data_IF_760979968258
#
_entry.id   IF_760979968258
#
_cell.length_a   1.000
_cell.length_b   1.000
_cell.length_c   1.000
_cell.angle_alpha   90.00
_cell.angle_beta   90.00
_cell.angle_gamma   90.00
#
_symmetry.space_group_name_H-M   'P 1'
#
loop_
_entity.id
_entity.type
_entity.pdbx_description
1 polymer ?
#
# COMPACT_ATOMS: atom_id res chain seq x y z
N UNK A 1 10.70 -33.10 13.71
CA UNK A 1 9.93 -32.87 15.17
C UNK A 1 9.67 -30.97 15.27
N UNK A 2 8.26 -30.36 15.36
CA UNK A 2 8.00 -29.04 15.66
C UNK A 2 8.60 -29.05 17.32
N UNK A 3 9.56 -28.86 17.19
CA UNK A 3 9.89 -27.93 18.74
C UNK A 3 8.96 -26.29 18.90
N UNK A 4 7.59 -26.81 19.93
CA UNK A 4 7.05 -25.69 20.22
C UNK A 4 7.86 -24.59 21.73
N UNK A 5 8.42 -23.32 21.00
CA UNK A 5 9.27 -22.86 22.22
C UNK A 5 8.10 -22.10 22.94
N UNK A 6 8.18 -21.73 24.18
CA UNK A 6 7.11 -20.21 24.57
C UNK A 6 7.67 -19.08 24.81
N UNK A 7 6.89 -17.81 24.02
CA UNK A 7 8.00 -17.03 24.21
C UNK A 7 7.75 -16.06 25.35
N UNK A 8 8.09 -15.09 25.98
CA UNK A 8 7.78 -13.52 27.32
C UNK A 8 7.68 -12.57 26.84
N UNK A 9 6.48 -12.03 26.98
CA UNK A 9 6.89 -10.46 26.38
C UNK A 9 7.92 -9.48 27.59
N UNK A 10 8.72 -9.17 26.69
CA UNK A 10 9.24 -7.81 27.71
C UNK A 10 8.63 -6.31 27.47
N UNK A 11 8.92 -5.56 28.51
CA UNK A 11 8.37 -4.25 28.37
C UNK A 11 10.24 -3.70 28.11
N UNK A 12 10.37 -2.78 27.09
CA UNK A 12 11.75 -2.36 26.85
C UNK A 12 11.60 -0.93 27.57
N UNK A 13 10.22 -0.26 27.90
CA UNK A 13 10.94 0.70 28.86
C UNK A 13 10.87 0.41 30.45
N UNK A 14 10.69 -0.74 31.06
CA UNK A 14 11.24 -0.80 32.03
C UNK A 14 13.01 -1.81 32.38
N UNK A 15 13.20 -2.00 30.95
CA UNK A 15 14.49 -2.90 30.37
C UNK A 15 15.57 -1.93 30.88
N UNK A 16 16.87 -2.96 31.61
CA UNK A 16 17.86 -1.47 32.57
C UNK A 16 19.22 -1.50 30.90
N UNK A 17 18.62 -2.18 30.15
CA UNK A 17 20.01 -1.74 28.61
C UNK A 17 19.37 -1.26 27.78
N UNK A 18 17.82 -1.87 27.02
CA UNK A 18 17.65 -1.66 26.29
C UNK A 18 16.87 -0.23 25.92
N UNK A 19 17.22 0.75 25.14
CA UNK A 19 16.75 1.72 25.20
C UNK A 19 15.67 2.12 23.77
N UNK A 20 15.07 3.68 23.73
CA UNK A 20 14.91 4.05 22.47
C UNK A 20 15.67 4.08 21.76
N UNK A 21 17.18 4.82 21.79
CA UNK A 21 18.16 4.56 20.89
C UNK A 21 18.47 3.37 20.31
N UNK A 22 18.48 2.44 21.24
CA UNK A 22 18.31 1.07 20.90
C UNK A 22 17.28 0.54 19.44
N UNK A 23 16.42 0.65 19.71
CA UNK A 23 15.05 0.58 18.94
C UNK A 23 15.50 1.36 17.47
N UNK A 24 16.10 2.61 17.51
CA UNK A 24 16.47 3.31 17.06
C UNK A 24 17.47 2.71 15.71
N UNK A 25 18.39 2.54 16.17
CA UNK A 25 19.65 1.83 15.90
C UNK A 25 19.15 0.64 15.25
N UNK A 26 18.35 -0.07 15.36
CA UNK A 26 17.86 -1.33 15.19
C UNK A 26 17.42 -1.17 13.66
N UNK A 27 16.21 -0.01 13.36
CA UNK A 27 15.75 0.84 12.27
C UNK A 27 16.51 0.79 11.54
N UNK A 28 17.26 2.14 12.26
CA UNK A 28 18.28 2.16 11.25
C UNK A 28 18.71 1.38 10.41
N UNK A 29 19.61 0.58 10.70
CA UNK A 29 20.08 -0.89 10.38
C UNK A 29 19.38 -1.72 9.17
N UNK A 30 18.11 -1.58 9.56
CA UNK A 30 17.11 -2.35 8.46
C UNK A 30 15.88 -1.99 8.63
N UNK A 31 15.57 -1.25 8.28
CA UNK A 31 14.49 -0.09 8.21
C UNK A 31 13.00 -1.52 7.51
N UNK A 32 13.32 -2.25 6.83
CA UNK A 32 12.56 -3.11 6.57
C UNK A 32 11.68 -4.09 7.06
N UNK A 33 12.34 -4.06 8.78
CA UNK A 33 11.73 -4.57 9.95
C UNK A 33 10.37 -3.82 10.00
N UNK A 34 10.13 -2.54 9.67
CA UNK A 34 8.86 -1.66 9.96
C UNK A 34 7.75 -2.64 9.62
N UNK A 35 7.92 -3.05 7.52
CA UNK A 35 6.77 -3.99 7.42
C UNK A 35 5.89 -2.95 6.15
N UNK A 36 7.32 -1.69 5.94
CA UNK A 36 6.17 -0.54 5.06
C UNK A 36 7.08 -0.40 3.85
N UNK A 37 7.75 -1.71 3.53
CA UNK A 37 8.17 -2.07 2.23
C UNK A 37 10.02 -1.19 2.26
N UNK A 38 10.13 -0.85 0.73
CA UNK A 38 11.80 -1.08 0.90
C UNK A 38 12.14 0.30 1.09
N UNK A 39 12.96 0.81 2.37
CA UNK A 39 13.02 2.30 2.60
C UNK A 39 14.30 2.16 3.44
N UNK A 40 14.84 3.18 3.11
CA UNK A 40 16.10 3.84 3.20
C UNK A 40 16.47 4.81 4.54
N UNK A 41 17.50 4.85 5.51
CA UNK A 41 17.57 5.78 6.50
C UNK A 41 18.51 6.93 5.61
N UNK A 42 17.93 8.19 5.62
CA UNK A 42 18.12 9.70 5.41
C UNK A 42 18.60 9.75 6.68
N UNK A 43 18.33 10.25 7.77
CA UNK A 43 18.62 10.97 8.53
C UNK A 43 18.40 10.12 10.38
N UNK A 44 19.09 10.70 11.26
CA UNK A 44 18.74 9.94 12.34
C UNK A 44 19.23 10.94 13.96
N UNK A 45 18.05 11.46 14.58
CA UNK A 45 18.07 12.29 15.49
C UNK A 45 18.14 13.69 15.05
N UNK A 46 17.45 13.96 13.87
CA UNK A 46 17.21 15.10 12.83
C UNK A 46 17.16 16.32 13.86
N UNK A 47 17.91 17.07 14.53
CA UNK A 47 18.04 18.56 14.48
C UNK A 47 16.54 19.43 14.07
N UNK A 48 15.48 19.82 14.68
CA UNK A 48 14.28 20.17 13.93
C UNK A 48 14.27 21.81 14.49
N UNK A 49 14.25 22.80 13.83
CA UNK A 49 14.41 24.41 14.55
C UNK A 49 13.36 24.68 14.84
N UNK A 50 13.75 25.46 16.27
CA UNK A 50 12.99 25.33 17.69
C UNK A 50 11.52 24.32 18.06
N UNK A 51 11.87 23.33 17.56
CA UNK A 51 11.18 22.12 17.79
C UNK A 51 12.48 20.99 18.98
N UNK A 52 12.08 19.45 18.93
CA UNK A 52 13.40 18.61 19.29
C UNK A 52 14.35 18.09 18.44
N UNK A 53 13.93 17.04 18.56
CA UNK A 53 14.72 15.64 17.41
C UNK A 53 13.81 14.77 16.62
N UNK A 54 13.79 14.66 15.44
CA UNK A 54 13.15 13.75 14.98
C UNK A 54 13.97 12.47 14.68
N UNK A 55 13.41 11.70 15.68
CA UNK A 55 13.87 9.87 16.11
C UNK A 55 14.56 9.29 14.45
N UNK A 56 14.15 8.82 14.02
CA UNK A 56 14.40 8.51 12.03
C UNK A 56 13.62 9.43 11.10
N UNK A 57 14.33 10.07 10.01
CA UNK A 57 13.77 10.32 8.54
C UNK A 57 14.18 9.02 7.64
N UNK A 58 12.95 8.36 7.43
CA UNK A 58 13.45 7.40 5.98
C UNK A 58 13.00 7.91 5.01
N UNK A 59 13.40 7.30 3.49
CA UNK A 59 12.68 7.11 1.90
C UNK A 59 12.49 6.29 1.70
N UNK A 60 11.30 5.98 0.87
CA UNK A 60 11.39 5.00 -0.20
C UNK A 60 11.82 5.35 -1.36
N UNK A 61 11.94 4.82 -2.23
CA UNK A 61 12.07 4.45 -4.04
C UNK A 61 11.38 5.75 -4.90
N UNK A 62 10.55 6.06 -4.30
CA UNK A 62 9.57 6.71 -5.16
C UNK A 62 9.88 8.55 -4.20
N UNK A 63 10.78 8.41 -3.64
CA UNK A 63 11.27 9.64 -2.51
C UNK A 63 9.96 10.28 -1.58
N UNK A 64 9.27 9.70 -1.33
CA UNK A 64 8.54 9.45 0.02
C UNK A 64 9.14 9.61 1.08
N UNK A 65 9.10 10.53 2.00
CA UNK A 65 9.26 10.41 3.38
C UNK A 65 8.56 10.22 4.36
N UNK A 66 9.25 9.42 5.40
CA UNK A 66 8.88 8.98 6.62
C UNK A 66 9.42 9.76 7.66
N UNK A 67 8.78 10.35 8.44
CA UNK A 67 9.11 10.84 9.79
C UNK A 67 8.56 10.30 10.90
N UNK A 68 9.65 9.38 11.76
CA UNK A 68 9.63 8.00 12.31
C UNK A 68 9.42 8.51 13.76
N UNK A 69 8.75 8.71 14.48
CA UNK A 69 9.42 8.84 16.30
C UNK A 69 8.44 7.82 17.33
N UNK A 70 9.64 7.25 18.34
CA UNK A 70 9.54 5.96 18.37
C UNK A 70 9.42 6.76 19.81
N UNK A 71 8.32 5.22 20.88
CA UNK A 71 8.54 5.82 22.53
C UNK A 71 8.18 4.58 22.94
N UNK A 72 8.95 4.09 24.23
CA UNK A 72 8.91 2.78 24.68
C UNK A 72 8.08 3.25 25.66
N UNK A 73 7.05 2.29 26.21
CA UNK A 73 6.18 2.10 26.60
C UNK A 73 4.45 2.83 25.58
N UNK A 74 3.47 2.78 26.58
CA UNK A 74 2.46 3.59 26.44
C UNK A 74 2.82 4.54 25.79
N UNK A 75 1.89 4.75 24.93
CA UNK A 75 1.94 6.16 23.83
C UNK A 75 1.19 7.41 24.44
N UNK A 76 1.54 8.86 24.79
CA UNK A 76 0.95 9.77 25.02
C UNK A 76 1.02 10.28 24.44
N UNK A 77 -0.30 11.79 24.81
CA UNK A 77 0.18 12.90 24.05
C UNK A 77 1.13 13.29 23.60
N UNK A 78 2.24 13.46 24.30
CA UNK A 78 3.36 14.35 23.67
C UNK A 78 3.93 13.24 22.68
N UNK A 79 3.57 12.01 22.48
CA UNK A 79 4.01 11.43 21.36
C UNK A 79 3.45 11.72 20.28
N UNK A 80 2.21 11.79 20.27
CA UNK A 80 1.32 12.47 19.10
C UNK A 80 1.81 14.05 18.97
N UNK A 81 1.87 14.46 19.87
CA UNK A 81 2.12 16.04 18.92
C UNK A 81 2.99 16.27 18.50
N UNK A 82 4.87 14.93 19.22
CA UNK A 82 6.22 15.03 18.48
C UNK A 82 6.02 15.10 17.13
N UNK A 83 5.14 13.80 16.83
CA UNK A 83 5.38 13.13 15.17
C UNK A 83 4.50 14.29 14.65
N UNK A 84 3.33 14.92 14.71
CA UNK A 84 2.78 15.86 14.02
C UNK A 84 3.70 16.95 13.78
N UNK A 85 4.18 17.64 14.89
CA UNK A 85 5.19 18.58 14.70
C UNK A 85 6.23 18.39 13.87
N UNK A 86 7.11 17.25 13.85
CA UNK A 86 8.10 17.00 13.06
C UNK A 86 7.60 16.82 11.72
N UNK A 87 6.64 15.82 11.25
CA UNK A 87 5.86 16.02 10.48
C UNK A 87 5.75 17.13 9.37
N UNK A 88 5.35 18.46 10.32
CA UNK A 88 4.57 19.12 9.73
C UNK A 88 5.97 20.36 9.31
N UNK A 89 7.00 20.44 10.37
CA UNK A 89 8.26 21.12 10.00
C UNK A 89 9.04 20.18 8.61
N UNK A 90 8.97 19.17 8.48
CA UNK A 90 9.94 18.53 7.48
C UNK A 90 8.66 18.73 5.72
N UNK A 91 7.79 18.82 5.91
CA UNK A 91 6.62 18.76 5.09
C UNK A 91 6.59 20.41 4.48
N UNK A 92 7.06 21.85 5.29
CA UNK A 92 6.98 22.43 5.13
C UNK A 92 8.16 23.09 4.61
N UNK A 93 9.66 22.42 5.29
CA UNK A 93 10.70 22.76 4.65
C UNK A 93 10.65 22.24 3.22
N UNK A 94 10.71 20.85 2.91
CA UNK A 94 10.74 20.31 1.84
C UNK A 94 9.64 19.79 1.23
N UNK A 95 8.51 20.93 0.62
CA UNK A 95 7.11 20.29 0.04
C UNK A 95 6.99 19.72 -1.00
N UNK A 96 8.24 19.85 -1.51
CA UNK A 96 8.46 18.97 -3.07
C UNK A 96 8.36 17.44 -2.77
N UNK A 97 8.20 16.87 -1.91
CA UNK A 97 8.44 15.21 -1.00
C UNK A 97 7.33 14.94 -0.98
N UNK A 98 6.51 14.02 -0.49
CA UNK A 98 5.27 13.29 -0.45
C UNK A 98 6.28 12.82 0.96
N UNK A 99 5.04 13.31 1.99
CA UNK A 99 5.40 13.18 3.75
C UNK A 99 4.26 12.00 4.56
N UNK A 100 5.19 10.99 5.19
CA UNK A 100 4.10 10.45 5.80
C UNK A 100 5.03 10.24 7.77
N UNK A 101 3.74 10.78 8.40
CA UNK A 101 4.35 10.51 10.12
C UNK A 101 3.30 9.26 10.48
N UNK A 102 5.30 8.76 10.76
CA UNK A 102 4.99 7.39 11.61
C UNK A 102 5.11 7.36 12.88
N UNK A 103 4.20 6.59 13.77
CA UNK A 103 3.93 6.77 15.16
C UNK A 103 4.28 5.48 15.57
N UNK A 104 5.34 5.13 16.66
CA UNK A 104 6.00 3.64 16.85
C UNK A 104 5.75 3.46 18.47
N UNK A 105 5.33 2.94 18.99
CA UNK A 105 5.28 2.68 20.73
C UNK A 105 5.00 1.18 21.32
N UNK A 106 5.15 0.87 22.18
CA UNK A 106 5.19 -0.77 22.96
C UNK A 106 3.66 -1.02 23.32
N UNK A 107 2.77 0.04 23.41
CA UNK A 107 1.76 -0.04 23.75
C UNK A 107 0.69 1.24 23.15
N UNK A 108 -0.13 1.01 22.09
CA UNK A 108 -1.03 2.04 20.95
C UNK A 108 -2.44 1.47 22.02
N UNK A 109 -3.15 2.04 22.74
CA UNK A 109 -4.45 2.09 23.20
C UNK A 109 -5.25 2.20 21.99
N UNK A 110 -6.48 1.94 22.32
CA UNK A 110 -7.68 1.96 21.63
C UNK A 110 -8.54 3.49 21.26
N UNK A 111 -8.41 4.62 23.08
CA UNK A 111 -8.38 5.51 22.89
C UNK A 111 -7.42 6.23 21.94
N UNK A 112 -5.96 5.98 21.97
CA UNK A 112 -4.78 6.71 21.24
C UNK A 112 -5.26 6.71 19.49
N UNK A 113 -5.61 5.47 19.14
CA UNK A 113 -5.96 5.20 17.94
C UNK A 113 -7.37 5.56 17.68
N UNK A 114 -8.55 5.89 18.24
CA UNK A 114 -9.34 6.95 17.77
C UNK A 114 -9.34 8.36 17.84
N UNK A 115 -8.23 8.99 18.74
CA UNK A 115 -8.05 10.23 18.71
C UNK A 115 -6.64 10.60 17.12
N UNK A 116 -6.08 9.32 17.01
CA UNK A 116 -5.04 9.32 15.53
C UNK A 116 -6.12 9.49 14.63
N UNK A 117 -7.40 8.26 14.56
CA UNK A 117 -8.22 8.49 13.15
C UNK A 117 -9.04 9.77 13.18
N UNK A 118 -9.06 10.81 14.19
CA UNK A 118 -9.45 12.44 13.87
C UNK A 118 -8.37 12.87 13.05
N UNK A 119 -7.41 12.19 12.69
CA UNK A 119 -6.32 13.23 11.68
C UNK A 119 -6.00 12.69 10.37
N UNK A 120 -6.57 11.03 10.39
CA UNK A 120 -6.52 10.41 9.05
C UNK A 120 -6.41 10.72 8.03
N UNK A 121 -7.92 11.83 7.75
CA UNK A 121 -8.43 12.19 6.58
C UNK A 121 -7.71 13.24 5.83
N UNK A 122 -6.57 13.74 6.77
CA UNK A 122 -5.66 15.21 6.86
C UNK A 122 -4.11 14.94 7.13
N UNK A 123 -4.16 14.24 7.82
CA UNK A 123 -2.00 13.75 7.64
C UNK A 123 -2.03 12.52 7.28
N UNK A 124 -1.16 12.24 6.28
CA UNK A 124 -0.62 10.32 6.35
C UNK A 124 -0.23 9.99 7.42
N UNK A 125 -0.60 9.47 8.01
CA UNK A 125 0.03 8.94 9.32
C UNK A 125 -0.35 7.68 9.39
N UNK A 126 0.76 6.61 9.86
CA UNK A 126 1.01 5.37 10.26
C UNK A 126 0.82 5.08 11.95
N UNK A 127 0.41 4.13 12.24
CA UNK A 127 1.21 3.61 13.88
C UNK A 127 1.27 2.19 13.68
N UNK A 128 2.33 2.03 14.23
CA UNK A 128 2.83 0.68 14.32
C UNK A 128 3.12 0.52 15.95
N UNK A 129 2.36 -0.61 16.36
CA UNK A 129 2.99 -1.43 17.65
C UNK A 129 4.33 -2.23 17.84
N UNK A 130 4.76 -1.84 18.84
CA UNK A 130 6.27 -2.40 18.73
C UNK A 130 6.05 -3.68 19.66
N UNK A 131 6.44 -4.94 19.84
CA UNK A 131 6.22 -5.87 20.98
C UNK A 131 8.23 -6.64 21.13
N UNK A 132 8.50 -6.27 22.11
CA UNK A 132 9.59 -6.98 22.43
C UNK A 132 9.56 -8.79 23.24
N UNK A 133 10.02 -9.63 22.52
CA UNK A 133 9.61 -11.04 22.84
C UNK A 133 11.33 -11.87 23.11
N UNK A 134 11.15 -12.63 24.32
CA UNK A 134 11.92 -13.03 23.79
C UNK A 134 11.72 -14.79 23.82
N UNK A 135 12.55 -15.26 23.55
CA UNK A 135 12.51 -16.76 22.91
C UNK A 135 13.22 -17.73 23.42
N UNK A 136 13.69 -18.42 24.02
CA UNK A 136 14.61 -19.09 24.58
C UNK A 136 15.84 -17.63 24.77
N UNK A 137 16.70 -18.08 24.57
CA UNK A 137 18.16 -16.90 25.18
C UNK A 137 18.26 -15.39 24.01
N UNK A 138 17.25 -15.31 22.49
CA UNK A 138 17.16 -14.47 21.88
C UNK A 138 15.90 -13.74 22.71
N UNK A 139 16.29 -12.07 22.02
CA UNK A 139 15.22 -11.35 22.09
C UNK A 139 14.96 -10.80 20.72
N UNK A 140 13.68 -10.79 20.40
CA UNK A 140 13.22 -10.31 18.80
C UNK A 140 12.19 -8.91 19.07
N UNK A 141 12.20 -8.29 18.37
CA UNK A 141 11.01 -6.91 17.78
C UNK A 141 10.54 -7.50 17.27
N UNK A 142 9.02 -7.41 17.14
CA UNK A 142 7.72 -7.93 16.52
C UNK A 142 6.96 -6.43 15.74
N UNK A 143 7.11 -5.80 14.73
CA UNK A 143 6.68 -4.46 14.41
C UNK A 143 4.96 -4.84 13.70
N UNK A 144 3.83 -4.29 14.39
CA UNK A 144 2.65 -4.28 13.66
C UNK A 144 1.77 -3.31 13.48
N UNK A 145 1.84 -3.21 12.00
CA UNK A 145 0.92 -1.86 11.81
C UNK A 145 -0.62 -1.94 12.27
N UNK A 146 -0.78 -0.95 13.34
CA UNK A 146 -2.19 -0.96 13.93
C UNK A 146 -3.06 0.11 13.24
N UNK A 147 -2.42 1.01 12.81
CA UNK A 147 -3.19 1.32 11.75
C UNK A 147 -2.24 2.25 10.56
N UNK A 148 -2.73 2.13 9.62
CA UNK A 148 -2.47 2.55 8.24
C UNK A 148 -2.81 3.79 8.09
N UNK A 149 -2.60 4.74 6.66
CA UNK A 149 -3.30 5.60 5.93
C UNK A 149 -4.15 5.31 5.95
N UNK A 150 -5.52 6.47 6.19
CA UNK A 150 -6.45 6.14 5.74
C UNK A 150 -6.62 6.90 4.41
N UNK A 151 -6.65 6.02 3.29
CA UNK A 151 -7.40 6.11 2.13
C UNK A 151 -8.40 6.87 2.15
N UNK A 152 -8.64 8.29 2.11
CA UNK A 152 -10.04 8.85 1.91
C UNK A 152 -10.72 7.92 1.10
N UNK A 153 -11.88 7.69 1.81
CA UNK A 153 -13.18 7.16 0.84
C UNK A 153 -13.07 7.52 -1.02
N UNK A 154 -12.44 6.30 -1.71
CA UNK A 154 -13.36 6.55 -2.45
C UNK A 154 -14.28 7.45 -2.66
N UNK A 155 -13.99 8.70 -3.57
CA UNK A 155 -15.12 8.83 -4.70
C UNK A 155 -15.22 7.56 -5.76
N UNK A 156 -16.33 7.10 -5.31
CA UNK A 156 -15.95 5.63 -5.74
C UNK A 156 -16.44 5.81 -7.17
N UNK A 157 -15.16 5.03 -7.85
CA UNK A 157 -15.00 5.12 -9.33
C UNK A 157 -16.01 4.19 -9.80
N UNK A 158 -17.01 3.85 -8.88
CA UNK A 158 -18.19 3.12 -9.40
C UNK A 158 -19.49 4.14 -8.71
N UNK A 159 -19.25 5.25 -7.87
CA UNK A 159 -20.11 6.34 -7.83
C UNK A 159 -20.03 7.15 -9.19
N UNK A 160 -18.92 7.85 -9.59
CA UNK A 160 -19.25 8.80 -10.42
C UNK A 160 -19.28 7.71 -12.26
N UNK A 161 -18.58 6.41 -12.03
CA UNK A 161 -18.61 5.49 -13.60
C UNK A 161 -20.28 5.11 -13.61
N UNK A 162 -21.32 4.97 -12.45
CA UNK A 162 -22.79 4.59 -12.47
C UNK A 162 -23.23 5.85 -12.53
N UNK A 163 -22.58 7.61 -12.26
CA UNK A 163 -23.68 8.16 -12.93
C UNK A 163 -23.33 9.10 -14.23
N UNK A 164 -22.15 7.86 -15.03
CA UNK A 164 -21.53 8.52 -15.97
C UNK A 164 -21.45 7.18 -17.52
N UNK A 165 -22.72 6.48 -17.28
CA UNK A 165 -22.09 5.11 -17.90
C UNK A 165 -22.12 5.44 -19.63
N UNK A 166 -21.33 4.55 -19.69
CA UNK A 166 -20.94 4.77 -21.31
C UNK A 166 -20.82 3.25 -22.24
N UNK A 167 -20.57 3.54 -23.44
CA UNK A 167 -20.98 1.95 -24.54
C UNK A 167 -19.85 2.04 -25.15
N UNK A 168 -19.61 1.11 -25.74
CA UNK A 168 -18.49 0.44 -26.77
C UNK A 168 -18.17 1.50 -28.27
N UNK A 169 -19.00 1.99 -28.65
CA UNK A 169 -19.00 3.55 -29.02
C UNK A 169 -17.67 4.38 -29.17
N UNK A 170 -18.23 4.85 -27.73
CA UNK A 170 -17.52 6.07 -27.05
C UNK A 170 -15.87 5.40 -26.83
N UNK A 171 -15.47 4.06 -26.15
CA UNK A 171 -14.26 3.49 -26.02
C UNK A 171 -13.73 3.10 -27.51
N UNK A 172 -14.07 3.01 -28.57
CA UNK A 172 -13.65 2.65 -29.67
C UNK A 172 -13.24 3.66 -30.53
N UNK A 173 -13.77 5.05 -30.13
CA UNK A 173 -13.71 6.24 -30.28
C UNK A 173 -12.41 7.01 -29.49
N UNK A 174 -12.22 6.58 -27.86
CA UNK A 174 -11.62 6.95 -27.09
C UNK A 174 -10.08 6.04 -27.37
N UNK A 175 -9.93 4.85 -27.57
CA UNK A 175 -8.90 4.24 -27.87
C UNK A 175 -9.19 3.92 -29.59
N UNK A 176 -8.82 2.26 -29.62
CA UNK A 176 -9.36 1.86 -31.31
C UNK A 176 -9.66 0.90 -31.18
N UNK A 177 -10.65 0.49 -31.92
CA UNK A 177 -11.33 -0.97 -32.50
C UNK A 177 -10.31 -2.50 -31.86
N UNK A 178 -9.18 -2.04 -32.08
CA UNK A 178 -7.84 -2.91 -32.05
C UNK A 178 -7.95 -3.09 -29.99
N UNK A 179 -7.76 -2.24 -29.66
CA UNK A 179 -7.60 -2.29 -28.33
C UNK A 179 -9.12 -2.45 -27.51
N UNK A 180 -9.84 -2.31 -28.06
CA UNK A 180 -11.23 -3.17 -27.69
C UNK A 180 -11.44 -4.55 -28.23
N UNK A 181 -10.93 -5.08 -28.88
CA UNK A 181 -10.83 -6.49 -29.28
C UNK A 181 -9.63 -7.23 -28.05
N UNK A 182 -8.71 -6.63 -27.79
CA UNK A 182 -7.66 -6.70 -26.89
C UNK A 182 -8.63 -7.16 -24.92
N UNK A 183 -9.80 -5.78 -25.07
CA UNK A 183 -10.84 -6.25 -24.02
C UNK A 183 -12.00 -7.19 -23.90
N UNK A 184 -11.95 -7.95 -25.25
CA UNK A 184 -13.00 -8.47 -25.32
C UNK A 184 -12.13 -9.77 -25.17
N UNK A 185 -10.83 -10.09 -25.58
CA UNK A 185 -9.91 -11.52 -25.27
C UNK A 185 -9.52 -11.53 -23.60
N UNK A 186 -9.52 -10.53 -23.01
CA UNK A 186 -9.26 -10.85 -21.38
C UNK A 186 -10.73 -10.82 -20.68
N UNK A 187 -11.66 -10.46 -21.41
CA UNK A 187 -12.66 -10.93 -20.57
C UNK A 187 -13.09 -12.50 -20.67
N UNK A 188 -12.29 -13.46 -21.72
CA UNK A 188 -12.40 -14.66 -21.85
C UNK A 188 -11.96 -15.15 -20.86
N UNK A 189 -10.61 -14.83 -20.36
CA UNK A 189 -8.86 -15.01 -19.43
C UNK A 189 -10.59 -14.98 -17.96
N UNK A 190 -11.01 -13.87 -17.66
CA UNK A 190 -11.84 -13.32 -16.64
C UNK A 190 -12.94 -14.21 -16.15
N UNK A 191 -13.49 -15.02 -17.63
CA UNK A 191 -14.50 -15.53 -17.55
C UNK A 191 -14.28 -16.84 -17.30
N UNK A 192 -12.62 -17.70 -17.05
CA UNK A 192 -12.37 -18.61 -17.23
C UNK A 192 -12.13 -18.86 -15.48
N UNK A 193 -12.66 -18.32 -14.94
CA UNK A 193 -13.18 -17.84 -12.99
C UNK A 193 -14.52 -17.84 -13.00
N UNK A 194 -15.06 -17.09 -13.82
CA UNK A 194 -16.57 -16.67 -13.38
C UNK A 194 -17.39 -16.68 -14.70
N UNK A 195 -17.89 -17.44 -15.47
CA UNK A 195 -18.67 -17.28 -16.85
C UNK A 195 -19.94 -16.23 -16.87
N UNK A 196 -20.06 -15.67 -15.67
CA UNK A 196 -21.23 -14.87 -15.93
C UNK A 196 -20.79 -13.43 -15.35
N UNK A 197 -19.37 -12.84 -15.50
CA UNK A 197 -18.57 -12.06 -16.15
C UNK A 197 -18.60 -11.73 -17.02
N UNK A 198 -19.28 -10.25 -17.22
CA UNK A 198 -19.62 -9.22 -18.50
C UNK A 198 -18.66 -7.70 -18.44
N UNK A 199 -18.47 -7.45 -19.57
CA UNK A 199 -17.62 -5.91 -19.32
C UNK A 199 -19.00 -5.06 -19.45
N UNK A 200 -18.42 -4.25 -18.58
CA UNK A 200 -19.10 -2.80 -17.87
C UNK A 200 -18.74 -1.67 -18.37
N UNK A 201 -19.17 -1.11 -19.00
CA UNK A 201 -18.91 0.24 -19.84
C UNK A 201 -19.08 1.35 -18.94
N UNK A 202 -18.03 1.94 -18.25
CA UNK A 202 -18.03 3.61 -17.90
C UNK A 202 -17.23 4.58 -18.72
N UNK A 203 -17.74 5.92 -18.37
CA UNK A 203 -16.59 6.92 -18.92
C UNK A 203 -15.36 6.81 -18.48
N UNK A 204 -14.84 6.45 -17.88
CA UNK A 204 -13.59 6.45 -17.06
C UNK A 204 -12.75 5.05 -17.16
N UNK A 205 -13.35 4.11 -17.00
CA UNK A 205 -13.13 2.91 -16.94
C UNK A 205 -14.01 2.04 -18.21
N UNK A 206 -12.98 0.72 -18.26
CA UNK A 206 -14.19 -0.37 -18.78
C UNK A 206 -13.90 -1.72 -17.46
N UNK A 207 -15.12 -2.11 -16.46
CA UNK A 207 -14.81 -2.43 -15.45
C UNK A 207 -15.34 -4.25 -15.46
N UNK A 208 -15.79 -4.56 -14.49
CA UNK A 208 -16.01 -6.51 -14.64
C UNK A 208 -17.92 -6.04 -13.83
N UNK A 209 -19.25 -6.83 -14.56
CA UNK A 209 -20.33 -6.86 -13.80
C UNK A 209 -20.29 -8.59 -13.48
N UNK A 210 -20.92 -8.93 -12.84
CA UNK A 210 -21.93 -10.15 -12.28
C UNK A 210 -23.04 -9.99 -11.74
N UNK A 211 -23.79 -10.50 -12.54
CA UNK A 211 -25.38 -10.37 -12.44
C UNK A 211 -25.55 -8.57 -12.80
N UNK A 212 -24.91 -7.83 -13.58
CA UNK A 212 -25.48 -6.78 -13.26
C UNK A 212 -24.64 -6.00 -11.90
N UNK A 213 -24.54 -6.32 -11.54
CA UNK A 213 -23.73 -6.07 -9.90
C UNK A 213 -22.21 -5.83 -10.40
N UNK A 214 -21.72 -4.36 -9.85
CA UNK A 214 -20.10 -4.09 -9.90
C UNK A 214 -18.95 -5.06 -9.64
N UNK A 215 -18.05 -6.29 -10.15
CA UNK A 215 -17.24 -6.45 -9.55
C UNK A 215 -15.59 -6.48 -10.26
N UNK A 216 -15.41 -5.31 -9.74
CA UNK A 216 -14.23 -4.47 -10.31
C UNK A 216 -12.82 -5.25 -9.66
N UNK A 217 -12.31 -6.59 -10.17
CA UNK A 217 -11.58 -6.81 -9.37
C UNK A 217 -10.08 -6.70 -10.86
N UNK A 218 -10.61 -6.62 -11.74
CA UNK A 218 -9.60 -5.63 -13.10
C UNK A 218 -10.50 -5.16 -13.18
N UNK A 219 -9.62 -3.11 -14.24
CA UNK A 219 -10.34 -2.21 -14.82
C UNK A 219 -9.44 -2.47 -16.14
N UNK A 220 -10.11 -2.16 -16.93
CA UNK A 220 -9.50 -1.96 -18.64
C UNK A 220 -9.81 -0.55 -18.80
N UNK A 221 -8.23 0.08 -19.05
CA UNK A 221 -8.65 1.45 -19.57
C UNK A 221 -7.99 1.56 -21.60
N UNK A 222 -8.62 1.11 -22.54
CA UNK A 222 -8.13 0.99 -23.76
C UNK A 222 -7.87 2.45 -24.31
N UNK A 223 -6.51 2.67 -24.84
CA UNK A 223 -6.27 3.85 -25.60
C UNK A 223 -5.85 3.83 -27.05
N UNK A 224 -5.52 4.36 -27.61
CA UNK A 224 -4.93 4.65 -29.26
C UNK A 224 -4.54 3.08 -29.50
N UNK A 225 -3.30 2.69 -29.07
CA UNK A 225 -2.42 1.71 -29.30
C UNK A 225 -1.95 0.77 -28.71
N UNK A 226 -2.48 0.88 -27.14
CA UNK A 226 -2.50 0.24 -26.09
C UNK A 226 -3.46 -0.59 -25.15
N UNK A 227 -3.58 -1.23 -24.43
CA UNK A 227 -5.21 -1.31 -23.44
C UNK A 227 -4.08 -1.15 -21.93
N UNK A 228 -4.44 -0.94 -21.28
CA UNK A 228 -3.73 -0.36 -19.67
C UNK A 228 -5.28 -1.31 -18.93
N UNK A 229 -4.66 -2.60 -18.24
CA UNK A 229 -5.17 -3.92 -17.48
C UNK A 229 -4.85 -3.07 -16.30
N UNK A 230 -5.68 -3.07 -14.87
CA UNK A 230 -5.72 -2.77 -13.56
C UNK A 230 -6.14 -3.63 -12.72
N UNK A 231 -5.47 -4.41 -12.56
CA UNK A 231 -5.44 -5.69 -11.34
C UNK A 231 -5.48 -5.00 -10.20
N UNK A 232 -6.54 -5.41 -9.33
CA UNK A 232 -6.37 -5.21 -7.63
C UNK A 232 -6.04 -6.05 -6.93
N UNK A 233 -4.53 -5.52 -6.73
CA UNK A 233 -4.14 -6.65 -5.84
C UNK A 233 -2.95 -5.84 -4.94
N UNK A 234 -2.51 -6.16 -2.93
CA UNK A 234 -1.83 -5.39 -2.77
C UNK A 234 -0.43 -5.36 -3.63
N UNK A 235 0.36 -4.50 -3.15
CA UNK A 235 1.88 -4.68 -3.70
C UNK A 235 2.94 -5.76 -2.92
N UNK A 236 3.28 -6.61 -3.24
CA UNK A 236 4.05 -7.34 -2.61
C UNK A 236 5.31 -8.20 -3.89
N UNK A 237 6.34 -8.37 -2.95
CA UNK A 237 7.50 -8.96 -4.03
C UNK A 237 7.19 -9.88 -4.84
N UNK A 238 6.40 -11.11 -4.17
CA UNK A 238 5.81 -11.76 -4.88
C UNK A 238 4.88 -11.58 -6.38
N UNK A 239 3.97 -11.12 -6.34
CA UNK A 239 3.39 -9.86 -7.53
C UNK A 239 4.17 -9.01 -8.05
N UNK A 240 5.05 -8.23 -7.96
CA UNK A 240 6.40 -7.81 -8.18
C UNK A 240 7.07 -8.49 -9.03
N UNK A 241 7.45 -10.06 -8.76
CA UNK A 241 8.25 -10.71 -9.55
C UNK A 241 8.00 -11.17 -10.32
N UNK A 242 6.14 -11.61 -10.45
CA UNK A 242 6.06 -12.13 -11.57
C UNK A 242 5.23 -11.32 -12.43
N UNK A 243 5.69 -9.74 -12.45
CA UNK A 243 5.14 -9.09 -13.22
C UNK A 243 6.64 -8.56 -13.98
N UNK A 244 7.72 -8.22 -13.64
CA UNK A 244 8.95 -8.00 -13.58
C UNK A 244 9.70 -9.40 -14.25
N UNK A 245 9.53 -10.54 -14.32
CA UNK A 245 10.08 -11.71 -14.92
C UNK A 245 8.94 -11.95 -16.45
N UNK A 246 8.04 -11.67 -16.14
CA UNK A 246 6.77 -11.48 -17.67
C UNK A 246 7.57 -10.59 -18.54
N UNK A 247 8.15 -9.65 -17.87
CA UNK A 247 8.13 -8.37 -18.73
C UNK A 247 7.24 -7.23 -19.21
N UNK A 248 6.44 -7.27 -18.24
CA UNK A 248 5.26 -5.67 -18.74
C UNK A 248 5.82 -4.54 -18.50
N UNK A 249 5.15 -3.56 -19.73
CA UNK A 249 5.91 -2.54 -19.63
C UNK A 249 4.60 -1.71 -18.12
N UNK A 250 4.92 -1.09 -17.20
CA UNK A 250 4.13 -0.60 -16.32
C UNK A 250 4.13 0.83 -15.68
N UNK A 251 3.31 1.27 -15.48
CA UNK A 251 2.47 2.55 -15.04
C UNK A 251 3.31 2.23 -13.55
N UNK A 252 3.06 3.68 -12.38
CA UNK A 252 3.46 3.68 -11.22
C UNK A 252 2.28 2.61 -10.55
N UNK A 253 2.60 2.42 -9.40
CA UNK A 253 1.45 1.50 -8.85
C UNK A 253 0.61 2.31 -8.23
N UNK A 254 -0.82 1.61 -8.21
CA UNK A 254 -1.83 2.74 -7.83
C UNK A 254 -1.99 2.61 -6.11
N UNK A 255 -0.97 2.84 -5.40
CA UNK A 255 -1.52 3.18 -3.58
C UNK A 255 -2.86 3.19 -3.50
N UNK A 256 -3.13 4.67 -4.04
CA UNK A 256 -4.65 4.53 -3.66
C UNK A 256 -6.17 3.49 -3.94
N UNK A 257 -5.95 2.98 -4.84
CA UNK A 257 -6.64 2.03 -5.42
C UNK A 257 -6.69 0.55 -5.13
N UNK A 258 -5.41 0.35 -4.45
CA UNK A 258 -4.79 -1.13 -4.77
C UNK A 258 -4.36 -1.61 -5.60
N UNK A 259 -3.87 -0.71 -6.97
CA UNK A 259 -4.18 -1.54 -8.65
C UNK A 259 -2.64 -1.55 -8.90
N UNK A 260 -1.97 -2.74 -9.35
CA UNK A 260 -1.44 -2.57 -10.63
C UNK A 260 -1.69 -1.77 -11.78
N UNK A 261 -0.70 -1.41 -12.77
CA UNK A 261 -1.25 -0.92 -13.97
C UNK A 261 -0.12 -1.33 -14.95
N UNK A 262 -0.71 -2.10 -15.83
CA UNK A 262 0.17 -2.82 -17.01
C UNK A 262 0.00 -2.59 -18.67
N UNK A 263 0.38 -1.82 -19.08
CA UNK A 263 0.31 -1.36 -20.27
C UNK A 263 0.48 -2.85 -21.42
N UNK A 264 -0.23 -3.11 -21.87
CA UNK A 264 -0.56 -4.60 -22.97
C UNK A 264 -0.74 -3.86 -23.96
N UNK A 265 0.33 -4.23 -24.77
CA UNK A 265 -0.15 -4.49 -26.15
C UNK A 265 -0.84 -5.96 -26.86
N UNK A 266 -1.21 -5.90 -28.58
CA UNK A 266 -1.63 -7.22 -28.85
C UNK A 266 -0.75 -8.33 -28.58
N UNK A 267 0.44 -8.43 -28.50
CA UNK A 267 1.47 -9.20 -28.58
C UNK A 267 1.37 -10.19 -27.23
N UNK A 268 1.20 -9.18 -26.53
CA UNK A 268 1.18 -9.66 -24.76
C UNK A 268 0.09 -10.22 -24.51
N UNK A 269 -0.78 -10.76 -24.97
CA UNK A 269 -2.23 -11.89 -24.69
C UNK A 269 -1.58 -13.00 -25.18
N UNK A 270 -0.54 -13.10 -26.04
CA UNK A 270 0.04 -14.88 -26.42
C UNK A 270 1.11 -15.01 -25.63
N UNK A 271 1.76 -13.58 -25.59
CA UNK A 271 3.43 -13.94 -24.60
C UNK A 271 3.59 -13.74 -23.63
N UNK A 272 2.64 -13.21 -22.85
CA UNK A 272 2.76 -13.30 -21.58
C UNK A 272 1.11 -13.42 -21.00
N UNK A 273 0.86 -14.79 -21.53
CA UNK A 273 -0.32 -15.10 -21.29
C UNK A 273 -0.48 -15.42 -20.12
N UNK A 274 0.68 -16.74 -19.09
CA UNK A 274 0.50 -17.65 -18.12
C UNK A 274 0.45 -16.22 -17.29
N UNK A 275 1.68 -15.14 -16.84
CA UNK A 275 1.61 -14.51 -16.19
C UNK A 275 0.09 -13.64 -16.42
N UNK A 276 -0.05 -13.09 -17.30
CA UNK A 276 -1.76 -12.39 -17.17
C UNK A 276 -3.20 -13.43 -16.48
N UNK A 277 -2.86 -14.46 -16.71
CA UNK A 277 -3.84 -15.74 -16.12
C UNK A 277 -3.50 -15.85 -14.49
N UNK A 278 -2.41 -15.41 -13.96
CA UNK A 278 -2.45 -15.90 -12.71
C UNK A 278 -2.68 -14.69 -12.07
N UNK A 279 -1.95 -13.25 -12.48
CA UNK A 279 -2.08 -12.25 -11.98
C UNK A 279 -3.98 -12.04 -11.76
N UNK A 280 -4.87 -12.28 -12.85
CA UNK A 280 -6.45 -12.37 -13.02
C UNK A 280 -6.38 -13.35 -11.87
N UNK A 281 -6.37 -14.58 -12.19
CA UNK A 281 -6.42 -15.39 -10.78
C UNK A 281 -6.22 -14.88 -9.10
N UNK A 282 -5.37 -14.31 -9.26
CA UNK A 282 -4.98 -13.28 -7.89
C UNK A 282 -5.66 -12.49 -7.52
N UNK A 283 -6.17 -11.93 -8.36
CA UNK A 283 -7.09 -10.45 -8.50
C UNK A 283 -8.72 -11.04 -8.40
N UNK A 284 -9.23 -11.95 -8.92
CA UNK A 284 -10.58 -12.56 -8.51
C UNK A 284 -10.34 -13.31 -7.03
N UNK A 285 -9.30 -13.88 -6.35
CA UNK A 285 -9.58 -14.32 -5.61
C UNK A 285 -9.42 -13.18 -4.09
N UNK A 286 -8.44 -12.40 -4.49
CA UNK A 286 -8.32 -11.27 -3.65
C UNK A 286 -9.62 -10.30 -3.33
N UNK A 287 -10.87 -10.15 -4.68
CA UNK A 287 -11.84 -9.51 -4.96
C UNK A 287 -13.12 -10.22 -4.53
N UNK A 288 -12.95 -11.61 -4.01
CA UNK A 288 -14.12 -12.47 -4.04
C UNK A 288 -14.75 -12.32 -2.38
N UNK A 289 -14.57 -11.18 -1.85
CA UNK A 289 -14.79 -10.98 -0.21
C UNK A 289 -15.86 -9.48 -0.55
#
# INVERSE_FOLDING_TARGET
MNNYVKNERISLKLHPLLTEKWVQNLIAQDPAILGLGDLELRDAERTQPRAGRLDLLLQDADNRRYEVEIQLGQTDETHIIRTLEYWDLERKRYPQYDHCAVIIAEDITSRFLNVISLFNGTIPLIAIQMQALKVADNLTLVFTTVMSELTRGLVDEDEDAAAAPSDRPYWENKGSRETLQLADQLLLLVKAHDPSLELKYNKFYIGLARDGQPSNFVTLRPRRNTLNMEPRLPKTEETDAVIEEAGFDTLPYDARWGRYRLSLQKEDLTTKRDALVALIAAAYANGAD
#
